data_IF_143223450413
#
_entry.id   IF_143223450413
#
_cell.length_a   1.000
_cell.length_b   1.000
_cell.length_c   1.000
_cell.angle_alpha   90.00
_cell.angle_beta   90.00
_cell.angle_gamma   90.00
#
_symmetry.space_group_name_H-M   'P 1'
#
loop_
_entity.id
_entity.type
_entity.pdbx_description
1 polymer ?
#
# COMPACT_ATOMS: atom_id res chain seq x y z
N UNK A 1 -24.35 -29.81 -14.21
CA UNK A 1 -25.74 -28.60 -14.25
C UNK A 1 -25.15 -27.22 -13.25
N UNK A 2 -25.00 -26.30 -14.03
CA UNK A 2 -24.80 -24.97 -13.09
C UNK A 2 -25.26 -24.56 -12.22
N UNK A 3 -25.44 -24.50 -11.05
CA UNK A 3 -26.28 -23.80 -9.74
C UNK A 3 -26.38 -22.23 -9.98
N UNK A 4 -28.00 -21.79 -10.34
CA UNK A 4 -28.18 -20.79 -10.77
C UNK A 4 -28.06 -19.49 -9.57
N UNK A 5 -27.08 -19.46 -9.11
CA UNK A 5 -26.98 -17.98 -8.17
C UNK A 5 -26.11 -16.78 -8.81
N UNK A 6 -25.45 -17.05 -10.06
CA UNK A 6 -25.43 -16.31 -11.12
C UNK A 6 -26.87 -14.71 -10.84
N UNK A 7 -27.96 -15.01 -11.62
CA UNK A 7 -29.34 -14.16 -11.41
C UNK A 7 -29.40 -12.69 -10.30
N UNK A 8 -29.02 -13.19 -9.55
CA UNK A 8 -29.51 -11.78 -8.13
C UNK A 8 -28.61 -10.88 -8.50
N UNK A 9 -29.72 -9.62 -8.50
CA UNK A 9 -29.19 -8.22 -8.46
C UNK A 9 -28.56 -7.56 -7.41
N UNK A 10 -27.98 -6.72 -7.13
CA UNK A 10 -27.21 -6.05 -6.26
C UNK A 10 -28.03 -5.43 -5.63
N UNK A 11 -29.60 -5.22 -5.74
CA UNK A 11 -30.80 -4.69 -5.00
C UNK A 11 -31.67 -5.68 -4.08
N UNK A 12 -31.05 -7.03 -4.42
CA UNK A 12 -31.99 -8.29 -4.11
C UNK A 12 -31.50 -8.27 -2.53
N UNK A 13 -30.55 -8.07 -2.12
CA UNK A 13 -29.40 -8.00 -1.08
C UNK A 13 -29.93 -7.54 0.63
N UNK A 14 -29.64 -8.10 1.67
CA UNK A 14 -30.23 -6.59 2.38
C UNK A 14 -29.27 -5.57 2.63
N UNK A 15 -29.57 -4.35 3.10
CA UNK A 15 -29.53 -3.11 2.88
C UNK A 15 -27.68 -3.20 3.31
N UNK A 16 -27.99 -3.72 4.71
CA UNK A 16 -26.31 -3.43 5.68
C UNK A 16 -25.27 -4.58 4.76
N UNK A 17 -26.20 -5.44 3.87
CA UNK A 17 -24.90 -6.43 3.11
C UNK A 17 -24.68 -5.83 2.02
N UNK A 18 -25.64 -5.17 1.36
CA UNK A 18 -25.35 -4.10 0.24
C UNK A 18 -24.40 -2.29 0.93
N UNK A 19 -24.58 -2.01 1.98
CA UNK A 19 -23.43 -1.33 2.19
C UNK A 19 -22.28 -1.91 2.52
N UNK A 20 -22.02 -3.06 2.95
CA UNK A 20 -21.09 -3.96 3.32
C UNK A 20 -20.40 -3.88 2.07
N UNK A 21 -21.15 -4.50 1.12
CA UNK A 21 -20.84 -5.25 -0.62
C UNK A 21 -20.20 -3.20 -1.24
N UNK A 22 -20.79 -2.65 -1.11
CA UNK A 22 -20.11 -1.40 -2.10
C UNK A 22 -19.10 -0.53 -0.60
N UNK A 23 -18.84 -0.57 0.06
CA UNK A 23 -17.67 -1.00 1.04
C UNK A 23 -16.46 -1.50 0.37
N UNK A 24 -16.73 -3.05 0.50
CA UNK A 24 -15.91 -4.42 0.53
C UNK A 24 -15.35 -4.09 -0.88
N UNK A 25 -15.82 -3.58 -2.22
CA UNK A 25 -15.24 -3.60 -3.71
C UNK A 25 -14.74 -5.49 -3.79
N UNK A 26 -15.69 -6.22 -3.05
CA UNK A 26 -14.79 -7.57 -3.68
C UNK A 26 -14.87 -7.66 -4.57
N UNK A 27 -15.69 -7.18 -5.44
CA UNK A 27 -16.16 -7.11 -7.42
C UNK A 27 -14.98 -5.76 -8.29
N UNK A 28 -13.97 -5.92 -7.55
CA UNK A 28 -12.75 -5.19 -7.95
C UNK A 28 -12.46 -5.99 -9.38
N UNK A 29 -12.29 -5.48 -10.59
CA UNK A 29 -11.64 -6.34 -11.62
C UNK A 29 -10.26 -6.74 -11.00
N UNK A 30 -9.96 -8.00 -11.06
CA UNK A 30 -9.05 -8.29 -11.20
C UNK A 30 -7.56 -7.42 -11.35
N UNK A 31 -7.05 -6.90 -10.38
CA UNK A 31 -6.27 -5.66 -10.53
C UNK A 31 -5.06 -6.53 -11.47
N UNK A 32 -4.46 -6.25 -12.65
CA UNK A 32 -3.18 -6.54 -13.67
C UNK A 32 -2.22 -6.25 -12.87
N UNK A 33 -1.30 -7.26 -12.68
CA UNK A 33 -0.35 -7.53 -11.67
C UNK A 33 0.68 -6.08 -12.18
N UNK A 34 0.83 -5.29 -11.08
CA UNK A 34 1.12 -3.70 -11.31
C UNK A 34 3.07 -3.58 -11.88
N UNK A 35 3.35 -5.34 -11.98
CA UNK A 35 5.34 -5.66 -12.48
C UNK A 35 5.53 -6.01 -10.66
N UNK A 36 7.09 -6.21 -10.74
CA UNK A 36 8.25 -6.34 -9.58
C UNK A 36 7.42 -5.32 -8.58
N UNK A 37 7.49 -5.61 -7.31
CA UNK A 37 6.86 -4.48 -6.26
C UNK A 37 8.44 -3.21 -6.13
N UNK A 38 7.88 -2.19 -5.89
CA UNK A 38 8.73 -0.96 -5.95
C UNK A 38 10.22 -1.16 -4.58
N UNK A 39 11.52 -1.16 -4.74
CA UNK A 39 11.90 -0.79 -3.52
C UNK A 39 11.39 0.07 -2.00
N UNK A 40 11.29 -0.53 -1.12
CA UNK A 40 10.74 0.48 -0.27
C UNK A 40 11.11 1.61 0.19
N UNK A 41 10.22 2.59 0.07
CA UNK A 41 10.27 3.93 0.37
C UNK A 41 10.66 3.93 1.75
N UNK A 42 10.75 3.56 3.12
CA UNK A 42 11.70 3.52 4.02
C UNK A 42 13.52 3.59 3.40
N UNK A 43 13.98 2.60 2.31
CA UNK A 43 15.20 2.85 1.75
C UNK A 43 15.44 3.98 0.71
N UNK A 44 14.71 4.10 0.14
CA UNK A 44 14.18 5.47 -0.35
C UNK A 44 14.75 6.66 0.02
N UNK A 45 13.94 7.07 1.37
CA UNK A 45 14.11 7.85 2.26
C UNK A 45 15.50 7.87 2.85
N UNK A 46 16.59 6.72 3.14
CA UNK A 46 17.57 7.14 3.41
C UNK A 46 18.46 6.97 2.49
N UNK A 47 18.35 6.76 1.55
CA UNK A 47 18.97 7.29 0.49
C UNK A 47 19.25 8.68 -0.03
N UNK A 48 17.73 9.32 -0.01
CA UNK A 48 17.85 10.72 -0.05
C UNK A 48 18.52 11.54 0.91
N UNK A 49 17.96 10.93 2.14
CA UNK A 49 18.72 11.39 3.35
C UNK A 49 20.48 11.69 3.35
N UNK A 50 21.07 10.34 2.62
CA UNK A 50 22.36 10.47 2.39
C UNK A 50 22.62 11.37 1.61
N UNK A 51 21.90 11.50 0.40
CA UNK A 51 22.28 12.67 -0.45
C UNK A 51 22.21 14.17 -0.18
N UNK A 52 21.47 14.00 0.96
CA UNK A 52 21.33 15.50 1.17
C UNK A 52 22.43 15.95 2.63
N UNK A 53 22.91 14.66 2.52
CA UNK A 53 24.45 14.59 3.36
C UNK A 53 25.47 15.45 2.27
N UNK A 54 25.64 15.32 1.16
CA UNK A 54 26.87 15.97 -0.04
C UNK A 54 27.23 14.91 -0.50
N UNK A 55 26.84 13.42 -0.25
CA UNK A 55 27.13 12.59 -1.19
C UNK A 55 27.20 12.11 -2.00
N UNK A 56 27.87 11.12 -2.67
CA UNK A 56 27.51 10.63 -4.32
C UNK A 56 26.32 9.66 -4.22
N UNK A 57 25.78 9.53 -5.29
CA UNK A 57 24.32 9.08 -5.48
C UNK A 57 25.10 7.31 -5.61
N UNK A 58 26.00 7.33 -6.31
CA UNK A 58 26.96 6.10 -5.88
C UNK A 58 27.23 5.09 -4.36
N UNK A 59 27.96 6.12 -3.31
CA UNK A 59 28.21 5.87 -2.30
C UNK A 59 26.96 5.36 -1.60
N UNK A 60 25.89 6.95 -1.81
CA UNK A 60 24.41 6.52 -1.14
C UNK A 60 23.58 5.02 -1.59
N UNK A 61 23.86 4.80 -2.53
CA UNK A 61 22.97 3.59 -2.98
C UNK A 61 23.71 2.57 -2.30
N UNK A 62 25.03 2.04 -1.95
CA UNK A 62 25.76 1.55 -1.29
C UNK A 62 25.46 1.29 0.18
N UNK A 63 25.25 2.57 0.81
CA UNK A 63 24.85 2.66 2.21
C UNK A 63 23.72 2.20 2.42
N UNK A 64 22.63 2.24 1.63
CA UNK A 64 21.38 1.95 1.61
C UNK A 64 21.12 0.52 1.10
N UNK A 65 22.39 -0.82 0.63
CA UNK A 65 22.28 -1.68 0.13
C UNK A 65 20.96 -1.66 -1.19
N UNK A 66 21.95 -1.09 -1.97
CA UNK A 66 21.26 -1.16 -3.74
C UNK A 66 22.34 -0.73 -4.22
N UNK A 67 21.93 -1.27 -6.06
CA UNK A 67 23.19 -1.49 -6.89
C UNK A 67 23.25 0.29 -7.65
N UNK A 68 24.43 0.54 -7.36
CA UNK A 68 24.89 1.76 -7.64
C UNK A 68 24.12 1.94 -9.08
N UNK A 69 24.01 1.17 -10.34
CA UNK A 69 23.19 1.68 -11.31
C UNK A 69 21.52 2.41 -10.71
N UNK A 70 21.02 1.69 -9.79
CA UNK A 70 19.78 1.52 -9.39
C UNK A 70 19.84 3.47 -8.38
N UNK A 71 20.71 3.35 -7.66
CA UNK A 71 20.77 4.94 -7.08
C UNK A 71 20.96 5.80 -8.23
N UNK A 72 21.88 5.70 -8.85
CA UNK A 72 21.96 6.72 -10.36
C UNK A 72 20.67 6.98 -10.76
N UNK A 73 19.85 6.01 -10.97
CA UNK A 73 18.13 6.34 -12.08
C UNK A 73 17.57 7.24 -10.39
N UNK A 74 17.49 6.74 -9.76
CA UNK A 74 17.02 7.40 -8.41
C UNK A 74 17.18 9.32 -8.53
N UNK A 75 18.29 9.13 -8.39
CA UNK A 75 18.94 10.30 -8.41
C UNK A 75 18.61 11.45 -9.56
N UNK A 76 19.22 10.76 -10.64
CA UNK A 76 18.54 11.52 -12.29
C UNK A 76 16.94 11.51 -12.65
N UNK A 77 16.41 10.61 -12.03
CA UNK A 77 14.59 10.68 -12.16
C UNK A 77 14.03 12.08 -11.41
N UNK A 78 14.52 11.56 -10.40
CA UNK A 78 14.29 13.25 -9.71
C UNK A 78 14.96 14.36 -9.66
N UNK A 79 15.62 14.19 -10.64
CA UNK A 79 16.66 15.89 -10.85
C UNK A 79 17.23 16.35 -9.98
N UNK A 80 18.19 15.54 -8.82
CA UNK A 80 19.04 15.29 -7.75
C UNK A 80 18.36 15.81 -6.61
N UNK A 81 16.57 16.17 -6.40
CA UNK A 81 15.87 16.22 -5.11
C UNK A 81 14.96 15.17 -4.81
N UNK A 82 14.72 15.44 -3.69
CA UNK A 82 14.07 14.05 -3.25
C UNK A 82 12.58 14.43 -3.77
N UNK A 83 11.71 13.27 -4.42
CA UNK A 83 10.47 12.88 -5.18
C UNK A 83 9.59 12.67 -3.49
N UNK A 84 10.08 12.51 -2.67
CA UNK A 84 9.30 11.96 -1.56
C UNK A 84 9.50 12.49 -0.20
N UNK A 85 8.74 12.31 0.39
CA UNK A 85 9.29 13.26 2.29
C UNK A 85 9.85 12.32 2.83
N UNK A 86 11.06 13.34 3.41
CA UNK A 86 11.79 12.07 4.19
C UNK A 86 11.37 12.26 5.49
N UNK A 87 10.43 12.97 5.92
CA UNK A 87 9.91 12.59 7.27
C UNK A 87 9.30 11.32 7.53
N UNK A 88 9.16 10.60 8.60
CA UNK A 88 8.71 9.07 8.82
C UNK A 88 7.48 9.39 8.45
N UNK A 89 6.53 8.70 8.07
CA UNK A 89 4.77 8.40 8.25
C UNK A 89 4.65 8.36 9.32
N UNK A 90 4.17 9.49 10.40
CA UNK A 90 3.15 9.51 11.35
C UNK A 90 1.96 9.65 11.25
N UNK A 91 1.32 9.29 12.62
CA UNK A 91 0.00 10.13 12.54
C UNK A 91 -0.94 8.78 11.61
N UNK A 92 -1.68 9.11 10.67
CA UNK A 92 -2.75 8.57 9.97
C UNK A 92 -2.59 7.72 9.07
N UNK A 93 -1.32 6.97 8.56
CA UNK A 93 -1.05 6.03 7.77
C UNK A 93 -0.23 5.26 8.58
N UNK A 94 -0.47 3.45 8.59
CA UNK A 94 0.57 2.58 8.88
C UNK A 94 1.85 2.46 8.32
N UNK A 95 2.50 2.28 9.33
CA UNK A 95 3.79 1.71 8.94
C UNK A 95 4.13 0.33 8.69
N UNK A 96 5.49 -0.20 7.95
CA UNK A 96 5.51 -1.39 7.23
C UNK A 96 5.24 -1.92 8.24
N UNK A 97 5.89 -2.22 9.34
CA UNK A 97 6.44 -2.80 11.31
C UNK A 97 4.61 -3.11 11.18
N UNK A 98 4.06 -2.08 11.60
CA UNK A 98 2.54 -2.44 11.95
C UNK A 98 1.78 -2.92 11.01
N UNK A 99 2.16 -3.24 9.94
CA UNK A 99 1.53 -4.05 8.50
C UNK A 99 1.86 -5.72 8.94
N UNK A 100 3.28 -5.82 9.27
CA UNK A 100 3.58 -7.25 9.46
C UNK A 100 3.05 -7.74 11.09
N UNK A 101 2.80 -7.18 11.79
CA UNK A 101 2.32 -6.91 13.23
C UNK A 101 0.48 -6.98 12.88
N UNK A 102 0.49 -6.64 11.52
CA UNK A 102 -1.37 -6.98 11.25
C UNK A 102 -1.95 -8.41 11.19
N UNK A 103 -0.43 -8.70 10.16
CA UNK A 103 -0.32 -9.84 9.67
C UNK A 103 -0.38 -11.26 10.46
N UNK A 104 0.46 -11.05 11.41
CA UNK A 104 0.87 -12.30 12.33
C UNK A 104 -0.67 -11.96 12.77
N UNK A 105 -1.13 -11.16 13.75
CA UNK A 105 -2.02 -11.44 14.57
C UNK A 105 -3.59 -12.11 13.61
N UNK A 106 -3.67 -11.24 12.49
CA UNK A 106 -4.75 -12.01 12.12
C UNK A 106 -4.71 -12.99 11.08
N UNK A 107 -3.25 -13.62 11.04
CA UNK A 107 -3.39 -15.34 10.97
C UNK A 107 -3.34 -16.23 11.72
N UNK A 108 -3.68 -15.57 12.84
CA UNK A 108 -3.97 -16.25 14.69
C UNK A 108 -5.41 -16.03 14.95
N UNK A 109 -6.50 -15.51 13.70
CA UNK A 109 -7.77 -15.03 13.44
C UNK A 109 -7.96 -14.33 14.66
N UNK A 110 -6.88 -13.26 15.14
CA UNK A 110 -7.32 -12.34 16.19
C UNK A 110 -8.36 -10.88 15.64
N UNK A 111 -9.04 -10.79 16.35
CA UNK A 111 -10.32 -9.52 15.77
C UNK A 111 -9.71 -8.51 15.82
N UNK A 112 -10.61 -7.97 14.33
CA UNK A 112 -10.09 -6.05 13.85
C UNK A 112 -9.65 -4.96 15.38
N UNK A 113 -10.50 -5.51 16.41
CA UNK A 113 -10.41 -4.52 17.53
C UNK A 113 -9.45 -4.98 19.00
N UNK A 114 -8.93 -5.99 18.58
CA UNK A 114 -7.93 -6.91 19.31
C UNK A 114 -6.60 -6.40 18.67
N UNK A 115 -6.75 -6.64 17.50
CA UNK A 115 -5.31 -6.46 17.19
C UNK A 115 -5.41 -4.97 16.83
N UNK A 116 -6.06 -4.16 16.71
CA UNK A 116 -5.76 -2.34 17.02
C UNK A 116 -5.66 -1.64 18.24
N UNK A 117 -5.77 -2.90 19.67
CA UNK A 117 -5.52 -2.51 20.71
C UNK A 117 -4.06 -2.87 20.73
N UNK A 118 -3.81 -4.03 20.21
CA UNK A 118 -2.19 -4.50 20.51
C UNK A 118 -1.30 -3.63 19.70
N UNK A 119 -1.59 -3.07 18.65
CA UNK A 119 -0.59 -1.97 17.81
C UNK A 119 -0.93 -0.47 17.84
N UNK A 120 -1.64 -0.19 19.20
CA UNK A 120 -2.02 1.33 19.46
C UNK A 120 -2.86 2.11 18.73
N UNK A 121 -3.71 1.26 17.84
CA UNK A 121 -4.49 2.32 16.67
C UNK A 121 -5.60 1.89 16.90
N UNK A 122 -6.39 3.19 16.15
CA UNK A 122 -7.83 2.87 15.52
C UNK A 122 -8.34 1.64 15.04
N UNK A 123 -9.00 0.92 15.74
CA UNK A 123 -9.94 -0.56 14.85
C UNK A 123 -10.64 0.23 13.31
N UNK A 124 -11.12 1.12 12.98
CA UNK A 124 -11.10 1.52 12.00
C UNK A 124 -10.12 1.71 10.72
N UNK A 125 -8.82 1.80 11.37
CA UNK A 125 -7.69 1.98 10.29
C UNK A 125 -7.56 0.24 10.04
N UNK A 126 -7.60 -0.26 11.26
CA UNK A 126 -7.31 -2.05 10.59
C UNK A 126 -8.15 -2.41 9.87
N UNK A 127 -9.63 -2.20 10.13
CA UNK A 127 -10.52 -2.54 9.05
C UNK A 127 -10.38 -1.75 7.59
N UNK A 128 -10.15 -0.74 7.55
CA UNK A 128 -9.48 -0.25 6.44
C UNK A 128 -8.40 -0.96 5.38
N UNK A 129 -7.37 -0.85 6.73
CA UNK A 129 -5.95 -2.30 5.82
C UNK A 129 -6.73 -3.37 5.21
N UNK A 130 -7.19 -4.03 6.47
CA UNK A 130 -7.36 -5.28 5.68
C UNK A 130 -8.78 -5.16 4.52
N UNK A 131 -9.40 -4.78 4.48
CA UNK A 131 -10.43 -4.58 3.54
C UNK A 131 -9.86 -3.70 2.27
N UNK A 132 -9.00 -2.86 2.56
CA UNK A 132 -8.24 -2.15 0.89
C UNK A 132 -7.19 -3.04 0.37
N UNK A 133 -6.36 -3.55 1.03
CA UNK A 133 -4.87 -3.80 1.04
C UNK A 133 -4.88 -5.46 0.96
N UNK A 134 -5.70 -6.03 1.40
CA UNK A 134 -5.41 -7.78 1.36
C UNK A 134 -5.38 -8.02 -0.11
N UNK A 135 -4.00 -8.74 0.01
CA UNK A 135 -4.29 -9.90 -1.37
C UNK A 135 -5.25 -10.54 -2.00
N UNK A 136 -5.54 -10.68 -3.42
CA UNK A 136 -6.39 -11.44 -3.83
C UNK A 136 -5.67 -12.30 -4.70
N UNK A 137 -5.97 -13.77 -4.05
CA UNK A 137 -4.80 -14.78 -5.16
C UNK A 137 -5.92 -16.12 -5.09
N UNK A 138 -5.89 -16.66 -6.62
CA UNK A 138 -6.88 -17.33 -6.91
C UNK A 138 -8.72 -17.36 -6.16
N UNK A 139 -9.07 -15.74 -5.87
CA UNK A 139 -10.43 -15.68 -5.50
C UNK A 139 -10.20 -15.77 -3.92
N UNK A 140 -9.33 -16.06 -3.39
CA UNK A 140 -9.10 -15.96 -1.98
C UNK A 140 -8.20 -14.65 -1.46
N UNK A 141 -8.52 -14.11 -0.36
CA UNK A 141 -8.11 -13.20 0.26
C UNK A 141 -7.36 -13.44 1.36
N UNK A 142 -6.10 -13.05 1.02
CA UNK A 142 -5.11 -13.25 2.07
C UNK A 142 -4.21 -12.10 2.30
N UNK A 143 -3.99 -11.64 3.50
CA UNK A 143 -3.35 -10.73 4.28
C UNK A 143 -1.79 -10.41 4.00
N UNK A 144 -1.13 -10.10 3.41
CA UNK A 144 0.40 -10.23 3.33
C UNK A 144 0.99 -8.63 3.51
N UNK A 145 1.58 -8.68 4.60
CA UNK A 145 1.80 -7.03 4.60
C UNK A 145 2.70 -6.42 3.38
N UNK A 146 3.79 -7.16 2.67
CA UNK A 146 4.47 -6.76 1.85
C UNK A 146 3.93 -6.61 0.71
N UNK A 147 2.97 -6.98 0.53
CA UNK A 147 1.60 -6.24 -0.74
C UNK A 147 0.98 -5.69 -0.48
N UNK A 148 0.32 -5.67 0.97
CA UNK A 148 -0.74 -4.56 1.37
C UNK A 148 0.05 -2.81 1.32
N UNK A 149 1.17 -3.48 2.05
CA UNK A 149 2.41 -1.99 1.96
C UNK A 149 2.44 -1.37 0.24
N UNK A 150 2.62 -2.09 -0.68
CA UNK A 150 2.67 -2.15 -1.87
C UNK A 150 1.83 -1.40 -2.82
N UNK A 151 0.32 -2.14 -1.97
CA UNK A 151 -0.51 -1.27 -2.91
C UNK A 151 -1.24 0.33 -2.18
N UNK A 152 -0.63 0.03 -0.30
CA UNK A 152 -0.62 1.61 0.01
C UNK A 152 -0.17 2.42 -0.96
N UNK A 153 1.34 2.03 -1.73
CA UNK A 153 2.02 3.18 -1.88
C UNK A 153 1.65 3.28 -3.46
N UNK A 154 1.39 2.56 -4.24
CA UNK A 154 0.67 2.48 -5.65
C UNK A 154 -0.95 3.45 -5.47
N UNK A 155 -1.49 3.28 -4.17
CA UNK A 155 -3.11 4.18 -4.30
C UNK A 155 -2.13 5.54 -4.03
N UNK A 156 -1.24 5.88 -3.32
CA UNK A 156 -0.34 7.02 -2.93
C UNK A 156 -0.12 7.49 -4.22
N UNK A 157 0.29 7.29 -5.29
CA UNK A 157 0.74 7.73 -6.05
C UNK A 157 -0.28 8.45 -6.75
N UNK A 158 -0.65 9.85 -7.35
CA UNK A 158 -1.96 11.13 -7.92
C UNK A 158 -1.81 10.52 -8.96
N UNK A 159 -3.05 10.12 -9.74
CA UNK A 159 -3.49 9.78 -11.05
C UNK A 159 -3.75 10.71 -11.52
N UNK A 160 -4.15 11.70 -10.88
CA UNK A 160 -4.95 12.88 -11.66
C UNK A 160 -3.97 13.77 -11.76
N UNK A 161 -4.50 14.30 -13.12
CA UNK A 161 -3.35 15.53 -13.55
C UNK A 161 -3.20 16.81 -12.67
N UNK A 162 -1.99 16.97 -12.53
CA UNK A 162 -1.85 18.60 -12.14
C UNK A 162 -2.55 19.76 -12.66
N UNK A 163 -3.75 20.58 -11.76
CA UNK A 163 -3.97 21.01 -12.29
C UNK A 163 -4.06 22.65 -13.41
N UNK A 164 -2.48 22.19 -13.21
CA UNK A 164 -1.80 23.46 -13.66
C UNK A 164 -1.66 23.18 -15.26
N UNK A 165 -1.65 21.68 -15.69
CA UNK A 165 -1.60 21.31 -16.69
C UNK A 165 -2.68 21.31 -17.44
N UNK A 166 -4.17 21.73 -16.59
CA UNK A 166 -5.64 21.68 -17.08
C UNK A 166 -5.94 23.10 -17.30
N UNK A 167 -4.96 24.09 -17.26
CA UNK A 167 -5.29 25.58 -17.74
C UNK A 167 -4.94 26.15 -18.65
N UNK A 168 -4.75 25.36 -19.94
CA UNK A 168 -4.52 25.99 -21.20
C UNK A 168 -5.19 26.57 -21.92
#
# INVERSE_FOLDING_TARGET
>A
MATGDWSKKTSDAPVELRRQWRADRALRPPMRSPGRPAPSRAVQRQFWRLIATGITSAEAALAVGVSVPVGSRWYRHAGGMSPISLAEPIGRYLSFEEREEIAILHAQAKGVREIAREIGRDPGAVSRELRRNAATRAGKLEYRATVAQWKAQQSAKRPKAAKLLENT
#
